data_IF_300998570732
#
_entry.id   IF_300998570732
#
_cell.length_a   1.000
_cell.length_b   1.000
_cell.length_c   1.000
_cell.angle_alpha   90.00
_cell.angle_beta   90.00
_cell.angle_gamma   90.00
#
_symmetry.space_group_name_H-M   'P 1'
#
loop_
_entity.id
_entity.type
_entity.pdbx_description
1 polymer ?
#
# COMPACT_ATOMS: atom_id res chain seq x y z
N UNK A 1 -6.01 3.02 20.26
CA UNK A 1 -5.76 2.69 19.00
C UNK A 1 -7.02 4.51 18.39
N UNK A 2 -6.20 5.25 17.84
CA UNK A 2 -6.79 6.65 17.25
C UNK A 2 -7.59 6.26 15.87
N UNK A 3 -8.34 6.60 15.54
CA UNK A 3 -8.72 6.97 14.27
C UNK A 3 -7.95 8.24 13.41
N UNK A 4 -7.70 7.75 12.26
CA UNK A 4 -6.80 8.98 11.51
C UNK A 4 -6.97 8.95 9.91
N UNK A 5 -6.95 10.33 9.53
CA UNK A 5 -6.63 10.76 7.99
C UNK A 5 -5.38 10.17 7.59
N UNK A 6 -4.76 9.58 6.28
CA UNK A 6 -3.69 9.91 5.54
C UNK A 6 -3.63 11.45 5.45
N UNK A 7 -2.18 11.62 5.79
CA UNK A 7 -1.48 13.07 5.20
C UNK A 7 -1.89 13.54 4.06
N UNK A 8 -1.48 14.87 3.78
CA UNK A 8 -1.48 15.30 2.95
C UNK A 8 -0.08 15.88 2.59
N UNK A 9 0.17 15.10 1.15
CA UNK A 9 1.62 14.75 0.47
C UNK A 9 1.45 15.06 -0.92
N UNK A 10 2.65 15.86 -1.10
CA UNK A 10 2.46 16.87 -2.23
C UNK A 10 2.52 15.64 -3.85
N UNK A 11 1.67 15.78 -5.03
CA UNK A 11 1.28 15.06 -6.06
C UNK A 11 3.04 15.42 -6.70
N UNK A 12 3.27 14.50 -7.25
CA UNK A 12 5.29 14.92 -8.41
C UNK A 12 6.17 14.23 -7.26
N UNK A 13 5.67 13.88 -5.59
CA UNK A 13 6.80 13.27 -5.01
C UNK A 13 7.27 12.35 -5.57
N UNK A 14 8.42 11.38 -5.78
CA UNK A 14 9.15 9.89 -6.13
C UNK A 14 9.05 9.39 -4.95
N UNK A 15 8.60 8.19 -5.35
CA UNK A 15 8.16 7.12 -4.58
C UNK A 15 9.79 6.95 -4.12
N UNK A 16 9.66 6.66 -2.41
CA UNK A 16 10.83 6.38 -1.77
C UNK A 16 11.74 5.14 -2.23
N UNK A 17 12.83 5.15 -2.14
CA UNK A 17 13.46 3.46 -1.82
C UNK A 17 12.96 2.54 -1.00
N UNK A 18 13.47 1.73 -1.40
CA UNK A 18 12.94 0.41 0.01
C UNK A 18 13.45 -0.97 -0.19
N UNK A 19 14.06 -1.49 0.53
CA UNK A 19 14.51 -3.15 0.75
C UNK A 19 13.59 -3.52 1.83
N UNK A 20 12.34 -4.59 1.70
CA UNK A 20 11.70 -5.47 2.93
C UNK A 20 11.59 -6.38 2.25
N UNK A 21 11.57 -7.26 3.27
CA UNK A 21 10.98 -8.79 3.60
C UNK A 21 9.37 -8.96 3.02
N UNK A 22 9.72 -9.91 2.62
CA UNK A 22 8.06 -10.17 1.85
C UNK A 22 8.43 -11.94 3.04
N UNK A 23 6.53 -11.92 2.72
CA UNK A 23 5.98 -13.42 3.26
C UNK A 23 6.72 -14.71 2.54
N UNK A 24 7.05 -14.24 1.02
CA UNK A 24 7.89 -15.43 0.76
C UNK A 24 9.31 -15.63 1.46
N UNK A 25 9.73 -14.79 2.44
CA UNK A 25 11.05 -14.57 2.86
C UNK A 25 11.89 -13.99 1.97
N UNK A 26 11.79 -13.56 0.66
CA UNK A 26 12.79 -13.13 -0.05
C UNK A 26 12.90 -11.20 0.29
N UNK A 27 13.25 -10.85 -0.37
CA UNK A 27 14.01 -9.46 -0.16
C UNK A 27 13.50 -8.60 -1.59
N UNK A 28 12.57 -7.93 -1.02
CA UNK A 28 12.01 -7.22 -2.27
C UNK A 28 12.27 -5.52 -2.32
N UNK A 29 12.84 -4.99 -3.42
CA UNK A 29 13.08 -4.02 -3.45
C UNK A 29 12.19 -2.84 -4.06
N UNK A 30 12.37 -1.64 -4.89
CA UNK A 30 11.72 -0.98 -5.54
C UNK A 30 11.76 -1.09 -7.03
N UNK A 31 13.43 -1.34 -7.52
CA UNK A 31 13.64 -1.97 -8.49
C UNK A 31 13.01 -3.38 -8.93
N UNK A 32 12.19 -4.27 -7.97
CA UNK A 32 11.56 -5.33 -8.15
C UNK A 32 10.62 -4.82 -9.14
N UNK A 33 9.46 -3.68 -9.26
CA UNK A 33 8.66 -3.10 -9.46
C UNK A 33 8.79 -2.07 -11.05
N UNK A 34 10.32 -2.09 -11.71
CA UNK A 34 10.85 -1.30 -12.17
C UNK A 34 9.78 -1.54 -13.96
N UNK A 35 9.46 -2.82 -13.66
CA UNK A 35 8.32 -2.78 -15.05
C UNK A 35 7.48 -2.27 -15.00
N UNK A 36 7.01 -1.78 -13.70
CA UNK A 36 4.88 -1.37 -13.55
C UNK A 36 5.03 -0.04 -14.22
N UNK A 37 3.90 0.35 -15.37
CA UNK A 37 3.51 1.53 -15.69
C UNK A 37 2.52 2.06 -14.37
N UNK A 38 2.29 1.52 -13.50
CA UNK A 38 1.35 1.77 -12.41
C UNK A 38 2.03 1.07 -11.30
N UNK A 39 2.98 1.88 -10.00
CA UNK A 39 3.01 1.24 -8.63
C UNK A 39 1.55 1.94 -7.48
N UNK A 40 1.38 0.66 -7.27
CA UNK A 40 0.29 1.06 -5.90
C UNK A 40 1.17 0.51 -4.86
N UNK A 41 1.57 1.51 -3.78
CA UNK A 41 1.90 0.74 -2.49
C UNK A 41 0.63 1.19 -1.47
N UNK A 42 0.88 0.26 -1.01
CA UNK A 42 -0.45 0.00 0.32
C UNK A 42 0.12 0.01 1.67
N UNK A 43 0.33 1.26 2.68
CA UNK A 43 0.28 0.55 4.12
C UNK A 43 -0.51 0.00 4.57
N UNK A 44 -0.79 -1.32 5.11
CA UNK A 44 -1.84 -1.98 5.75
C UNK A 44 -1.25 -3.01 6.47
N UNK A 45 -2.12 -3.41 7.50
CA UNK A 45 -1.60 -4.52 8.90
C UNK A 45 -2.99 -5.47 8.93
N UNK A 46 -2.38 -6.79 9.89
CA UNK A 46 -3.71 -7.60 9.78
C UNK A 46 -4.96 -7.42 10.98
N UNK A 47 -4.37 -6.99 12.17
CA UNK A 47 -5.10 -6.88 12.80
C UNK A 47 -6.38 -5.59 12.87
N UNK A 48 -6.33 -4.55 12.06
CA UNK A 48 -7.12 -3.20 11.41
C UNK A 48 -8.22 -3.97 11.21
N UNK A 49 -9.41 -3.09 11.66
CA UNK A 49 -10.64 -3.86 11.11
C UNK A 49 -10.95 -2.91 9.55
N UNK A 50 -10.57 -1.68 9.49
CA UNK A 50 -10.57 -1.07 8.03
C UNK A 50 -9.78 -1.64 6.80
N UNK A 51 -8.61 -2.63 7.54
CA UNK A 51 -8.07 -3.11 6.64
C UNK A 51 -8.34 -4.68 5.65
N UNK A 52 -8.80 -4.92 7.17
CA UNK A 52 -9.51 -6.35 6.95
C UNK A 52 -10.88 -5.92 5.73
N UNK A 53 -11.22 -4.94 5.75
CA UNK A 53 -12.68 -5.03 4.64
C UNK A 53 -11.98 -4.41 3.38
N UNK A 54 -11.01 -4.13 2.81
CA UNK A 54 -10.83 -3.67 1.73
C UNK A 54 -9.65 -4.92 1.31
N UNK A 55 -8.81 -6.46 1.58
CA UNK A 55 -8.51 -7.28 1.23
C UNK A 55 -9.33 -7.74 0.16
N UNK A 56 -10.21 -8.02 -0.07
CA UNK A 56 -10.69 -8.94 -0.91
C UNK A 56 -10.96 -7.78 -2.42
N UNK A 57 -10.89 -6.59 -2.25
CA UNK A 57 -11.29 -5.24 -2.99
C UNK A 57 -9.49 -4.84 -3.33
N UNK A 58 -8.38 -5.01 -2.52
CA UNK A 58 -7.45 -4.93 -3.54
C UNK A 58 -7.23 -6.32 -4.28
N UNK A 59 -7.25 -7.45 -3.79
CA UNK A 59 -6.95 -8.48 -4.71
C UNK A 59 -7.48 -8.50 -5.84
N UNK A 60 -8.48 -8.19 -6.08
CA UNK A 60 -9.63 -8.11 -7.08
C UNK A 60 -8.80 -7.06 -7.83
N UNK A 61 -8.79 -5.38 -7.33
CA UNK A 61 -7.56 -4.77 -8.31
C UNK A 61 -6.62 -4.91 -9.01
N UNK A 62 -6.01 -5.62 -8.19
CA UNK A 62 -4.46 -6.61 -8.71
C UNK A 62 -4.81 -7.57 -9.77
N UNK A 63 -5.65 -8.53 -9.84
CA UNK A 63 -5.91 -9.33 -11.05
C UNK A 63 -6.90 -8.59 -11.95
N UNK A 64 -7.39 -7.82 -11.82
CA UNK A 64 -8.40 -6.66 -12.72
C UNK A 64 -6.79 -6.22 -13.73
N UNK A 65 -6.24 -5.63 -13.16
CA UNK A 65 -4.81 -4.88 -13.70
C UNK A 65 -3.75 -5.25 -14.12
N UNK A 66 -3.50 -7.33 -14.05
CA UNK A 66 -2.08 -8.11 -13.54
C UNK A 66 -1.71 -8.00 -15.18
N UNK A 67 -2.72 -7.67 -16.21
CA UNK A 67 -2.40 -8.35 -17.62
C UNK A 67 -1.69 -6.45 -18.33
N UNK A 68 -1.79 -5.55 -17.24
CA UNK A 68 -2.01 -4.09 -17.59
C UNK A 68 -0.61 -2.97 -16.95
N UNK A 69 0.28 -4.13 -16.66
CA UNK A 69 1.54 -3.69 -16.06
C UNK A 69 1.44 -2.87 -15.05
N UNK A 70 0.62 -3.21 -14.06
CA UNK A 70 0.00 -2.72 -12.89
C UNK A 70 0.82 -3.16 -11.80
N UNK A 71 1.53 -2.65 -10.81
CA UNK A 71 1.69 -4.21 -9.72
C UNK A 71 1.32 -3.12 -8.14
N UNK A 72 0.99 -4.35 -7.42
CA UNK A 72 0.32 -3.70 -5.67
C UNK A 72 1.49 -4.48 -5.16
N UNK A 73 2.10 -3.90 -3.93
CA UNK A 73 2.77 -3.85 -2.70
C UNK A 73 2.37 -3.65 -1.78
N UNK A 74 1.60 -4.29 -0.94
CA UNK A 74 1.22 -4.39 0.33
C UNK A 74 2.53 -4.05 1.76
N UNK A 75 2.39 -3.31 2.44
CA UNK A 75 3.94 -2.94 3.32
C UNK A 75 3.00 -2.76 4.59
N UNK A 76 3.59 -3.49 5.97
CA UNK A 76 3.44 -3.65 7.05
C UNK A 76 4.14 -2.98 7.74
N UNK A 77 3.68 -1.57 8.53
CA UNK A 77 4.99 -1.30 9.77
C UNK A 77 4.48 -1.23 10.97
N UNK A 78 3.79 -2.28 11.31
CA UNK A 78 3.12 -2.10 12.84
C UNK A 78 3.63 -3.86 13.24
N UNK A 79 4.96 -4.18 12.82
CA UNK A 79 5.77 -5.23 13.44
C UNK A 79 5.98 -4.29 14.79
N UNK A 80 5.40 -4.91 16.12
CA UNK A 80 5.56 -4.41 17.26
C UNK A 80 4.70 -5.78 18.48
N UNK A 81 5.71 -6.44 19.53
CA UNK A 81 5.23 -7.03 20.62
C UNK A 81 4.00 -6.97 20.91
N UNK A 82 3.15 -5.57 21.07
CA UNK A 82 2.01 -5.78 21.63
C UNK A 82 1.29 -5.99 20.59
N UNK A 83 1.43 -6.11 19.44
CA UNK A 83 0.40 -6.34 18.22
C UNK A 83 1.34 -7.63 17.47
N UNK A 84 0.79 -8.67 18.07
CA UNK A 84 1.52 -9.97 17.60
C UNK A 84 0.81 -10.72 16.13
N UNK A 85 -0.35 -9.96 16.24
CA UNK A 85 -1.00 -10.38 14.88
C UNK A 85 -0.26 -9.92 13.32
N UNK A 86 0.48 -8.44 13.65
CA UNK A 86 0.90 -8.00 12.38
C UNK A 86 2.39 -8.79 12.52
N UNK A 87 2.37 -9.68 12.96
CA UNK A 87 4.18 -10.92 12.72
C UNK A 87 3.97 -11.22 11.48
N UNK A 88 5.32 -11.02 10.89
CA UNK A 88 5.85 -11.74 9.74
C UNK A 88 5.06 -13.32 9.29
N UNK A 89 4.93 -14.23 10.39
CA UNK A 89 4.02 -15.01 10.54
C UNK A 89 3.14 -15.17 10.30
N UNK A 90 1.95 -14.19 11.14
CA UNK A 90 0.27 -14.04 11.20
C UNK A 90 -0.16 -13.17 9.10
N UNK A 91 0.96 -12.08 8.98
CA UNK A 91 1.35 -11.94 7.57
C UNK A 91 1.37 -13.10 6.08
N UNK A 92 1.68 -14.35 6.65
CA UNK A 92 2.01 -15.52 5.74
C UNK A 92 0.44 -16.44 5.71
N UNK A 93 -0.12 -16.12 7.17
CA UNK A 93 -1.23 -16.60 7.55
C UNK A 93 -2.68 -16.04 6.62
N UNK A 94 -2.29 -14.86 6.67
CA UNK A 94 -3.69 -13.82 5.93
C UNK A 94 -3.34 -13.84 4.38
N UNK A 95 -1.91 -13.68 4.09
CA UNK A 95 -1.73 -13.59 2.64
C UNK A 95 -2.05 -14.90 1.82
N UNK A 96 -1.99 -16.36 2.52
CA UNK A 96 -2.26 -17.58 2.15
C UNK A 96 -3.64 -17.45 2.00
N UNK A 97 -4.72 -16.86 3.15
CA UNK A 97 -6.07 -17.00 3.76
C UNK A 97 -6.71 -16.54 2.62
N UNK A 98 -6.15 -14.72 1.68
CA UNK A 98 -7.04 -14.17 1.33
C UNK A 98 -6.40 -14.11 -0.20
N UNK A 99 -5.87 -15.48 -0.45
CA UNK A 99 -5.40 -15.44 -1.57
C UNK A 99 -4.63 -14.16 -2.12
N UNK A 100 -3.70 -13.60 -1.59
CA UNK A 100 -3.61 -12.41 -1.95
C UNK A 100 -2.68 -12.43 -3.34
N UNK A 101 -2.23 -12.01 -3.77
CA UNK A 101 -1.97 -11.83 -5.69
C UNK A 101 -0.32 -10.86 -5.75
N UNK A 102 -0.40 -10.05 -4.50
CA UNK A 102 1.05 -9.20 -4.84
C UNK A 102 2.06 -9.72 -3.74
N UNK A 103 2.56 -8.73 -3.38
CA UNK A 103 4.19 -9.25 -2.68
C UNK A 103 3.08 -8.60 -0.72
N UNK A 104 3.36 -9.09 0.36
CA UNK A 104 3.02 -8.44 1.52
C UNK A 104 4.34 -8.38 2.24
N UNK A 105 4.64 -7.29 2.77
CA UNK A 105 6.25 -6.78 2.83
C UNK A 105 6.42 -6.39 4.19
N UNK A 106 6.79 -6.57 5.20
CA UNK A 106 7.06 -6.39 6.51
C UNK A 106 7.88 -5.34 6.54
N UNK A 107 7.93 -4.11 7.31
CA UNK A 107 8.40 -2.85 7.77
C UNK A 107 9.06 -3.03 8.80
N UNK A 108 9.49 -3.59 9.36
CA UNK A 108 10.68 -3.85 11.02
C UNK A 108 11.03 -2.43 11.32
N UNK A 109 11.38 -1.95 10.44
CA UNK A 109 12.42 -0.35 11.23
C UNK A 109 11.24 0.56 11.03
N UNK A 110 10.15 0.81 10.58
CA UNK A 110 9.11 1.72 10.32
C UNK A 110 9.93 3.12 9.90
N UNK A 111 10.98 2.89 9.04
CA UNK A 111 11.91 3.72 8.07
C UNK A 111 11.07 4.11 6.73
N UNK A 112 10.54 2.90 5.67
CA UNK A 112 9.71 2.99 5.28
C UNK A 112 8.53 3.47 5.13
N UNK A 113 7.89 3.49 6.00
CA UNK A 113 6.08 3.82 6.42
C UNK A 113 6.76 5.11 6.51
N UNK A 114 7.94 6.57 7.52
CA UNK A 114 8.04 7.26 7.70
C UNK A 114 8.63 8.24 6.19
N UNK A 115 9.56 7.96 5.18
CA UNK A 115 10.02 8.23 4.01
C UNK A 115 8.43 8.57 3.57
N UNK A 116 7.61 7.49 3.07
CA UNK A 116 6.70 7.74 2.60
C UNK A 116 5.35 8.42 2.80
N UNK A 117 5.75 9.31 4.45
CA UNK A 117 5.10 9.51 5.07
C UNK A 117 3.31 9.22 5.59
N UNK A 118 3.15 7.90 5.07
CA UNK A 118 2.12 7.39 5.67
C UNK A 118 1.87 7.59 7.52
N UNK A 119 0.83 7.45 7.69
CA UNK A 119 -0.17 7.94 9.70
C UNK A 119 -0.92 6.82 9.42
N UNK A 120 -1.55 5.87 8.38
CA UNK A 120 -3.01 5.25 8.87
C UNK A 120 -2.86 3.76 8.13
N UNK A 121 -3.80 3.25 8.42
CA UNK A 121 -4.21 2.13 7.49
C UNK A 121 -5.28 1.61 7.72
N UNK A 122 -5.84 1.79 6.43
CA UNK A 122 -5.07 1.38 5.12
C UNK A 122 -4.52 2.57 4.73
N UNK A 123 -3.51 2.96 4.24
CA UNK A 123 -2.81 4.15 3.34
C UNK A 123 -2.20 3.91 1.93
N UNK A 124 -2.63 4.78 1.04
CA UNK A 124 -2.65 4.09 -0.02
C UNK A 124 -2.07 5.12 -0.88
N UNK A 125 -0.63 4.77 -1.92
CA UNK A 125 0.25 6.01 -2.50
C UNK A 125 -0.09 4.93 -4.45
N UNK A 126 -0.29 5.78 -5.10
CA UNK A 126 -0.44 5.22 -6.74
C UNK A 126 0.63 5.94 -7.44
N UNK A 127 1.55 5.59 -7.55
CA UNK A 127 3.07 6.38 -8.65
C UNK A 127 2.73 6.04 -10.20
N UNK A 128 2.55 6.77 -10.60
CA UNK A 128 2.86 6.60 -12.29
C UNK A 128 4.34 5.99 -13.09
N UNK A 129 4.27 5.67 -14.25
CA UNK A 129 5.61 5.54 -15.02
C UNK A 129 7.11 6.58 -15.03
N UNK A 130 6.67 7.35 -14.54
CA UNK A 130 7.81 7.89 -13.96
C UNK A 130 8.41 8.04 -12.59
N UNK A 131 7.70 7.59 -11.68
CA UNK A 131 7.80 7.08 -10.13
C UNK A 131 7.13 8.01 -9.61
N UNK A 132 5.97 8.53 -9.80
CA UNK A 132 6.06 9.94 -9.65
C UNK A 132 4.73 10.15 -8.63
N UNK A 133 4.11 10.36 -7.13
CA UNK A 133 2.91 10.47 -7.13
C UNK A 133 1.47 10.88 -7.61
N UNK A 134 0.62 10.00 -7.94
CA UNK A 134 -0.18 10.44 -8.76
C UNK A 134 -1.64 10.54 -8.02
N UNK A 135 -1.74 9.50 -7.19
CA UNK A 135 -2.69 9.84 -6.37
C UNK A 135 -2.40 9.09 -4.74
N UNK A 136 -3.05 9.68 -3.92
CA UNK A 136 -3.04 9.41 -2.42
C UNK A 136 -4.22 9.68 -1.74
N UNK A 137 -5.26 8.44 -1.11
CA UNK A 137 -6.11 8.20 -0.87
C UNK A 137 -6.97 6.94 -0.24
N UNK A 138 -8.03 7.51 0.09
CA UNK A 138 -9.41 6.06 0.30
C UNK A 138 -9.28 4.93 -1.39
N UNK A 139 -9.84 3.90 -0.58
CA UNK A 139 -10.53 3.07 -1.82
C UNK A 139 -11.50 2.94 -1.69
N UNK A 140 -12.45 3.74 -1.56
CA UNK A 140 -14.03 3.62 -1.31
C UNK A 140 -15.02 3.75 -3.05
N UNK A 141 -15.05 2.64 -3.66
CA UNK A 141 -16.42 2.25 -4.24
C UNK A 141 -14.81 2.20 -5.69
N UNK A 142 -15.34 3.14 -6.40
CA UNK A 142 -14.27 3.04 -8.15
C UNK A 142 -13.22 3.71 -8.18
N UNK A 143 -13.14 4.66 -6.79
CA UNK A 143 -11.83 6.28 -6.90
C UNK A 143 -10.88 5.38 -7.39
N UNK A 144 -9.96 4.51 -6.36
CA UNK A 144 -8.96 3.55 -6.75
C UNK A 144 -9.16 3.18 -8.28
N UNK A 145 -9.71 2.62 -9.08
CA UNK A 145 -9.18 1.93 -9.99
C UNK A 145 -9.43 3.13 -11.55
N UNK A 146 -10.21 3.93 -10.61
CA UNK A 146 -10.30 4.86 -11.78
C UNK A 146 -9.44 5.81 -12.06
N UNK A 147 -8.28 6.20 -10.85
CA UNK A 147 -7.17 7.08 -10.55
C UNK A 147 -5.82 6.14 -11.41
N UNK A 148 -6.51 4.77 -11.00
CA UNK A 148 -5.06 3.92 -12.05
C UNK A 148 -5.18 3.79 -13.91
N UNK A 149 -6.95 3.61 -13.94
CA UNK A 149 -7.44 3.44 -15.49
C UNK A 149 -6.77 4.90 -15.93
N UNK A 150 -6.38 6.18 -15.16
CA UNK A 150 -6.49 7.14 -15.84
C UNK A 150 -4.86 7.15 -16.40
N UNK A 151 -4.45 7.04 -15.09
CA UNK A 151 -2.62 6.69 -15.43
C UNK A 151 -2.24 6.03 -16.41
N UNK A 152 -2.66 5.00 -16.24
CA UNK A 152 -2.49 4.09 -17.64
C UNK A 152 -2.88 4.50 -18.92
N UNK A 153 -3.81 5.76 -19.41
CA UNK A 153 -3.87 5.97 -20.43
C UNK A 153 -2.74 7.47 -20.65
N UNK A 154 -2.04 7.53 -19.54
CA UNK A 154 -0.82 8.84 -19.48
C UNK A 154 -1.53 10.18 -19.02
N UNK A 155 -2.79 10.25 -18.71
CA UNK A 155 -3.62 11.44 -17.84
C UNK A 155 -3.22 11.45 -16.50
N UNK A 156 -3.62 12.30 -16.37
CA UNK A 156 -3.79 13.10 -14.61
C UNK A 156 -5.00 12.74 -14.08
N UNK A 157 -4.82 12.09 -12.76
CA UNK A 157 -5.98 11.95 -11.57
C UNK A 157 -6.60 13.33 -11.31
N UNK A 158 -7.45 13.93 -11.10
CA UNK A 158 -8.00 14.62 -10.19
C UNK A 158 -7.43 14.74 -9.00
N UNK A 159 -7.32 16.21 -8.86
CA UNK A 159 -6.40 16.64 -7.39
C UNK A 159 -7.68 17.22 -6.13
N UNK A 160 -8.58 16.45 -6.82
CA UNK A 160 -9.97 16.37 -5.41
C UNK A 160 -9.18 14.37 -5.23
N UNK A 161 -8.58 14.31 -4.58
CA UNK A 161 -9.05 12.59 -3.88
C UNK A 161 -8.97 13.07 -2.02
N UNK A 162 -9.94 12.07 -2.16
CA UNK A 162 -10.56 11.95 -0.54
C UNK A 162 -9.00 10.98 0.37
N UNK A 163 -8.96 11.72 1.31
CA UNK A 163 -8.27 10.97 2.59
C UNK A 163 -8.63 9.77 2.28
N UNK A 164 -7.56 8.71 2.75
CA UNK A 164 -7.52 7.62 3.78
C UNK A 164 -8.05 7.42 5.06
N UNK A 165 -9.15 6.86 5.58
CA UNK A 165 -9.34 6.60 6.71
C UNK A 165 -8.93 5.44 7.56
N UNK A 166 -8.33 5.16 9.32
CA UNK A 166 -8.27 3.79 9.13
C UNK A 166 -7.58 4.16 10.95
N UNK A 167 -6.90 3.30 11.06
CA UNK A 167 -6.44 2.90 12.49
C UNK A 167 -4.66 3.60 12.07
N UNK A 168 -4.55 4.29 13.44
CA UNK A 168 -3.08 4.91 13.26
C UNK A 168 -1.74 3.93 13.44
N UNK A 169 -0.77 4.05 12.36
CA UNK A 169 0.41 3.38 12.26
C UNK A 169 0.92 3.04 13.92
N UNK A 170 1.17 2.07 14.14
CA UNK A 170 1.80 1.62 15.31
C UNK A 170 2.97 1.81 15.96
N UNK A 171 3.62 2.83 15.67
CA UNK A 171 5.35 3.70 15.64
C UNK A 171 5.46 3.67 17.06
N UNK A 172 7.05 2.43 16.94
CA UNK A 172 7.35 2.51 18.15
C UNK A 172 9.21 3.35 18.08
N UNK A 173 9.22 4.37 19.33
CA UNK A 173 10.24 5.42 20.08
C UNK A 173 11.13 5.89 18.91
#
# INVERSE_FOLDING_TARGET
MTLLESKSISMGTPVPDFSLKGVDDQMHGLSDFSDAEVLVVVFMCNHCPYVQAIWDQLVALQAKFEDKNVQFVGINPNYHPDYPEDSLEKMKDYHAEYEMNFPYLIDESQEVAKAFGAQCTPDIFVYNDEGKLSYHGRIEGEELSEAIEVLLRSEVPSEDQNSSIGCSIKWRD
#
